data_IF_395886409360
#
_entry.id   IF_395886409360
#
_cell.length_a   1.000
_cell.length_b   1.000
_cell.length_c   1.000
_cell.angle_alpha   90.00
_cell.angle_beta   90.00
_cell.angle_gamma   90.00
#
_symmetry.space_group_name_H-M   'P 1'
#
loop_
_entity.id
_entity.type
_entity.pdbx_description
1 polymer ?
#
# COMPACT_ATOMS: atom_id res chain seq x y z
N UNK A 1 -7.96 -19.65 0.18
CA UNK A 1 -7.79 -18.02 0.28
C UNK A 1 -6.94 -17.54 -1.07
N UNK A 2 -5.62 -17.45 -1.50
CA UNK A 2 -5.30 -17.11 -2.55
C UNK A 2 -5.96 -16.88 -3.61
N UNK A 3 -6.61 -18.38 -3.80
CA UNK A 3 -7.47 -18.52 -4.97
C UNK A 3 -8.67 -17.54 -5.29
N UNK A 4 -9.33 -17.51 -4.14
CA UNK A 4 -10.62 -16.98 -4.46
C UNK A 4 -10.35 -15.13 -4.22
N UNK A 5 -9.32 -14.97 -3.53
CA UNK A 5 -8.80 -13.47 -3.87
C UNK A 5 -8.07 -13.18 -5.36
N UNK A 6 -7.70 -14.06 -6.12
CA UNK A 6 -7.54 -13.85 -7.46
C UNK A 6 -8.54 -14.00 -8.17
N UNK A 7 -9.77 -14.74 -7.80
CA UNK A 7 -10.64 -14.62 -8.25
C UNK A 7 -11.55 -13.19 -8.44
N UNK A 8 -11.58 -13.14 -7.13
CA UNK A 8 -12.03 -11.57 -7.03
C UNK A 8 -11.66 -10.77 -7.57
N UNK A 9 -10.36 -10.34 -7.87
CA UNK A 9 -9.35 -9.62 -8.57
C UNK A 9 -9.57 -9.38 -10.05
N UNK A 10 -10.13 -11.10 -10.44
CA UNK A 10 -10.08 -10.74 -11.89
C UNK A 10 -11.75 -10.76 -12.29
N UNK A 11 -12.96 -10.66 -11.29
CA UNK A 11 -14.12 -11.16 -11.80
C UNK A 11 -15.00 -9.70 -11.05
N UNK A 12 -14.05 -9.44 -10.08
CA UNK A 12 -14.84 -8.41 -9.05
C UNK A 12 -15.18 -6.99 -9.83
N UNK A 13 -16.62 -6.62 -9.75
CA UNK A 13 -16.60 -5.17 -10.08
C UNK A 13 -16.37 -3.81 -8.86
N UNK A 14 -15.86 -3.38 -8.69
CA UNK A 14 -15.02 -2.12 -8.01
C UNK A 14 -13.74 -1.63 -7.98
N UNK A 15 -13.38 -0.68 -6.95
CA UNK A 15 -11.87 -0.16 -6.78
C UNK A 15 -11.18 -0.86 -5.60
N UNK A 16 -9.91 -0.01 -5.59
CA UNK A 16 -8.78 -0.61 -4.67
C UNK A 16 -8.90 0.69 -3.70
N UNK A 17 -9.27 0.74 -2.38
CA UNK A 17 -8.92 1.53 -1.48
C UNK A 17 -7.36 1.31 -1.21
N UNK A 18 -7.42 3.20 -1.46
CA UNK A 18 -5.50 3.55 -0.84
C UNK A 18 -5.26 4.18 0.67
N UNK A 19 -5.19 2.76 1.42
CA UNK A 19 -4.96 2.85 2.42
C UNK A 19 -3.25 2.87 3.06
N UNK A 20 -2.14 3.37 1.48
CA UNK A 20 -1.00 3.65 2.02
C UNK A 20 -0.02 4.63 2.07
N UNK A 21 -0.27 5.53 2.76
CA UNK A 21 0.10 6.88 2.88
C UNK A 21 1.47 6.54 3.59
N UNK A 22 2.37 7.38 3.72
CA UNK A 22 4.25 6.77 4.05
C UNK A 22 4.69 7.95 3.98
N UNK A 23 5.62 7.81 5.62
CA UNK A 23 6.99 8.84 5.51
C UNK A 23 5.94 10.34 5.53
N UNK A 24 6.91 11.21 4.59
CA UNK A 24 5.89 12.69 4.18
C UNK A 24 4.30 12.79 3.71
N UNK A 25 3.61 11.36 3.27
CA UNK A 25 2.38 12.02 3.45
C UNK A 25 1.61 11.67 4.10
N UNK A 26 2.65 10.84 5.60
CA UNK A 26 1.09 10.52 6.88
C UNK A 26 0.80 11.69 7.75
N UNK A 27 2.50 12.57 8.49
CA UNK A 27 1.50 13.86 8.85
C UNK A 27 0.68 14.84 7.97
N UNK A 28 0.79 14.85 6.42
CA UNK A 28 -0.84 15.50 5.71
C UNK A 28 -1.61 14.70 6.05
N UNK A 29 -1.79 13.58 6.66
CA UNK A 29 -3.15 12.85 6.31
C UNK A 29 -3.44 13.05 7.42
N UNK A 30 -2.70 12.65 8.71
CA UNK A 30 -3.36 12.94 9.81
C UNK A 30 -4.48 14.31 10.08
N UNK A 31 -3.49 15.64 9.52
CA UNK A 31 -3.65 16.91 9.58
C UNK A 31 -5.41 16.99 9.18
N UNK A 32 -5.43 16.52 7.94
CA UNK A 32 -6.49 16.31 7.55
C UNK A 32 -7.52 15.97 7.98
N UNK A 33 -7.59 14.89 9.09
CA UNK A 33 -8.21 13.92 9.81
C UNK A 33 -8.02 14.58 11.06
N UNK A 34 -7.76 15.93 11.12
CA UNK A 34 -7.55 16.83 12.65
C UNK A 34 -7.05 16.60 13.36
N UNK A 35 -5.59 15.79 13.22
CA UNK A 35 -4.42 15.59 13.74
C UNK A 35 -3.30 16.35 14.10
N UNK A 36 -2.61 17.40 14.68
CA UNK A 36 -1.97 18.22 14.37
C UNK A 36 -0.31 17.37 14.86
N UNK A 37 1.07 17.88 14.63
CA UNK A 37 1.94 17.14 14.35
C UNK A 37 2.29 17.57 16.30
N UNK A 38 1.63 18.61 17.11
CA UNK A 38 2.10 18.44 18.46
C UNK A 38 1.32 17.36 19.29
N UNK A 39 0.33 16.49 18.36
CA UNK A 39 -0.69 15.90 19.34
C UNK A 39 0.45 14.16 19.23
N UNK A 40 1.92 14.34 18.39
CA UNK A 40 2.60 13.08 19.10
C UNK A 40 3.98 13.55 18.98
N UNK A 41 5.08 12.74 19.80
CA UNK A 41 6.18 13.25 19.85
C UNK A 41 7.53 12.49 19.44
N UNK A 42 7.12 11.16 18.13
CA UNK A 42 7.68 10.65 17.50
C UNK A 42 7.02 9.62 17.05
N UNK A 43 8.02 9.10 15.87
CA UNK A 43 7.11 8.08 14.27
C UNK A 43 6.50 7.10 15.01
N UNK A 44 6.57 6.46 16.07
CA UNK A 44 5.72 5.16 16.62
C UNK A 44 4.26 5.75 16.74
N UNK A 45 4.35 6.47 17.57
CA UNK A 45 3.31 7.71 17.88
C UNK A 45 2.07 8.07 16.61
N UNK A 46 3.13 8.35 16.06
CA UNK A 46 2.21 9.11 14.51
C UNK A 46 1.79 7.70 13.60
N UNK A 47 2.45 6.66 13.58
CA UNK A 47 2.13 5.50 13.04
C UNK A 47 0.85 4.47 13.90
N UNK A 48 0.77 4.65 15.24
CA UNK A 48 -0.13 4.28 15.70
C UNK A 48 -1.68 5.36 15.48
N UNK A 49 -1.74 6.68 15.26
CA UNK A 49 -2.71 7.53 15.91
C UNK A 49 -3.13 7.32 13.55
N UNK A 50 -2.53 6.66 12.62
CA UNK A 50 -2.74 6.85 11.27
C UNK A 50 -3.29 5.17 11.42
N UNK A 51 -2.63 4.50 12.50
CA UNK A 51 -3.33 2.85 12.46
C UNK A 51 -5.01 3.34 12.55
N UNK A 52 -5.36 4.03 14.43
CA UNK A 52 -6.61 4.11 14.24
C UNK A 52 -7.37 5.43 13.20
N UNK A 53 -6.80 5.80 12.31
CA UNK A 53 -7.78 6.57 11.74
C UNK A 53 -7.90 5.44 10.45
N UNK A 54 -6.75 4.48 10.27
CA UNK A 54 -7.23 3.33 8.95
C UNK A 54 -8.40 2.82 9.78
N UNK A 55 -7.92 2.11 11.23
CA UNK A 55 -8.98 1.03 11.48
C UNK A 55 -10.66 1.62 11.54
N UNK A 56 -10.70 2.77 11.94
CA UNK A 56 -12.12 3.34 11.71
C UNK A 56 -12.80 3.56 9.86
N UNK A 57 -11.91 3.94 9.29
CA UNK A 57 -12.40 3.72 7.89
C UNK A 57 -12.49 2.09 7.56
N UNK A 58 -11.43 1.36 7.80
CA UNK A 58 -11.80 -0.29 7.61
C UNK A 58 -12.90 -0.59 8.73
N UNK A 59 -13.40 -0.79 9.66
CA UNK A 59 -14.00 -1.03 10.39
C UNK A 59 -15.65 0.07 9.63
N UNK A 60 -15.89 1.01 9.02
CA UNK A 60 -17.01 1.32 8.66
C UNK A 60 -17.91 0.32 8.12
N UNK A 61 -19.07 0.83 7.95
CA UNK A 61 -19.74 -0.51 7.42
C UNK A 61 -20.46 -0.17 5.89
N UNK A 62 -19.69 1.19 5.41
CA UNK A 62 -19.75 1.77 4.35
C UNK A 62 -18.11 0.91 3.22
N UNK A 63 -17.31 0.75 4.44
CA UNK A 63 -15.97 0.51 3.68
C UNK A 63 -16.63 -1.25 3.68
N UNK A 64 -17.00 -2.17 2.80
CA UNK A 64 -17.10 -3.23 2.44
C UNK A 64 -17.00 -3.81 0.86
N UNK A 65 -16.70 -4.88 0.69
CA UNK A 65 -16.74 -5.73 -0.92
C UNK A 65 -17.76 -5.28 -1.58
N UNK A 66 -18.67 -4.93 -1.54
CA UNK A 66 -20.11 -4.60 -2.63
C UNK A 66 -19.11 -3.30 -3.45
N UNK A 67 -18.02 -2.61 -3.15
CA UNK A 67 -17.51 -1.57 -3.86
C UNK A 67 -16.02 -1.73 -3.47
N UNK A 68 -15.83 -2.23 -2.96
CA UNK A 68 -14.27 -2.36 -2.82
C UNK A 68 -13.58 -3.44 -2.80
N UNK A 69 -12.92 -4.08 -3.61
CA UNK A 69 -12.29 -5.41 -3.77
C UNK A 69 -11.17 -5.71 -3.59
N UNK A 70 -10.10 -4.63 -3.20
CA UNK A 70 -8.93 -5.01 -2.29
C UNK A 70 -8.55 -3.53 -2.23
N UNK A 71 -7.57 -3.47 -1.13
CA UNK A 71 -7.10 -2.20 -0.41
C UNK A 71 -5.41 -2.41 -0.02
N UNK A 72 -5.21 -0.91 -0.40
CA UNK A 72 -3.07 -1.44 -0.39
C UNK A 72 -3.08 -0.77 0.98
N UNK A 73 -2.44 -1.40 1.56
CA UNK A 73 -1.85 -1.32 3.05
C UNK A 73 -0.08 -0.85 2.95
N UNK A 74 0.27 0.65 3.95
CA UNK A 74 1.94 0.57 4.50
C UNK A 74 2.18 -0.81 5.22
N UNK A 75 3.29 -1.02 5.12
CA UNK A 75 3.86 -1.57 5.96
C UNK A 75 3.41 -1.37 7.85
N UNK A 76 3.89 -0.69 8.38
CA UNK A 76 3.48 -0.26 9.68
C UNK A 76 1.90 -0.83 9.45
N UNK A 77 0.74 -0.51 8.62
CA UNK A 77 -0.67 -0.98 8.79
C UNK A 77 -0.53 -2.38 9.05
N UNK A 78 0.26 -2.78 7.77
CA UNK A 78 0.23 -4.49 8.12
C UNK A 78 0.39 -5.25 9.17
N UNK A 79 1.51 -4.62 9.62
CA UNK A 79 2.19 -5.11 11.04
C UNK A 79 1.43 -4.83 12.28
N UNK A 80 0.73 -4.00 12.26
CA UNK A 80 -0.62 -3.44 13.17
C UNK A 80 -1.96 -4.64 13.36
N UNK A 81 -2.67 -4.60 14.51
CA UNK A 81 -3.71 -5.44 14.47
C UNK A 81 -5.27 -4.32 14.45
N UNK A 82 -6.32 -4.82 13.78
CA UNK A 82 -7.64 -4.75 13.78
C UNK A 82 -8.35 -5.76 14.66
N UNK A 83 -9.06 -5.28 16.33
CA UNK A 83 -9.54 -6.82 16.23
C UNK A 83 -8.49 -7.47 16.89
N UNK A 84 -7.83 -7.73 17.39
CA UNK A 84 -6.98 -8.73 17.56
C UNK A 84 -6.09 -9.70 16.16
N UNK A 85 -6.75 -9.48 14.78
CA UNK A 85 -6.26 -9.83 14.15
C UNK A 85 -5.38 -8.77 13.03
N UNK A 86 -4.53 -9.75 12.12
CA UNK A 86 -3.35 -8.74 11.36
C UNK A 86 -4.19 -7.60 10.58
N UNK A 87 -4.33 -6.66 9.92
CA UNK A 87 -5.19 -6.24 9.38
C UNK A 87 -5.42 -6.87 8.09
N UNK A 88 -4.66 -7.68 7.53
CA UNK A 88 -5.18 -8.12 6.16
C UNK A 88 -5.51 -9.50 6.40
N UNK A 89 -5.44 -9.81 7.42
CA UNK A 89 -6.29 -11.05 7.86
C UNK A 89 -7.96 -10.37 8.12
N UNK A 90 -8.06 -9.36 8.87
CA UNK A 90 -9.06 -8.50 9.25
C UNK A 90 -9.76 -8.40 7.77
N UNK A 91 -8.80 -7.90 6.97
CA UNK A 91 -9.65 -7.19 5.64
C UNK A 91 -10.33 -8.05 4.82
N UNK A 92 -9.23 -9.35 4.72
CA UNK A 92 -10.13 -10.69 4.40
C UNK A 92 -11.18 -11.43 4.92
N UNK A 93 -11.04 -12.09 6.13
CA UNK A 93 -12.06 -12.71 6.80
C UNK A 93 -13.15 -11.68 7.13
N UNK A 94 -13.12 -10.48 7.24
CA UNK A 94 -14.19 -10.05 8.21
C UNK A 94 -15.14 -9.14 6.67
N UNK A 95 -14.29 -8.10 6.34
CA UNK A 95 -14.67 -7.39 4.66
C UNK A 95 -14.92 -7.88 3.41
N UNK A 96 -14.32 -9.14 3.46
CA UNK A 96 -14.11 -9.63 1.55
C UNK A 96 -12.76 -8.74 0.38
N UNK A 97 -12.14 -7.90 1.40
CA UNK A 97 -11.37 -7.30 0.61
C UNK A 97 -10.01 -7.23 0.49
N UNK A 98 -9.35 -7.39 -0.73
CA UNK A 98 -7.68 -8.28 -0.69
C UNK A 98 -7.05 -7.40 -0.64
N UNK A 99 -6.19 -7.77 0.44
CA UNK A 99 -4.81 -6.88 0.99
C UNK A 99 -3.76 -6.97 0.23
N UNK A 100 -3.35 -6.04 -0.04
CA UNK A 100 -2.19 -5.37 -1.09
C UNK A 100 -1.20 -4.78 0.18
N UNK A 101 0.14 -4.79 -0.57
CA UNK A 101 1.09 -4.01 0.13
C UNK A 101 1.82 -3.10 -0.67
N UNK A 102 2.05 -1.32 0.13
CA UNK A 102 3.14 -1.03 -0.91
C UNK A 102 4.27 -1.23 -0.50
N UNK A 103 4.95 -1.28 -1.77
CA UNK A 103 6.72 -1.56 -1.41
C UNK A 103 7.43 -0.72 -1.82
N UNK A 104 7.09 -0.09 -2.61
CA UNK A 104 7.97 1.33 -2.59
C UNK A 104 8.46 2.48 -1.86
N UNK A 105 9.61 2.95 -1.80
CA UNK A 105 9.76 3.79 -0.82
C UNK A 105 10.13 5.08 -1.61
N UNK A 106 8.87 5.47 -2.48
CA UNK A 106 8.97 6.71 -2.66
C UNK A 106 9.62 6.94 -4.22
N UNK A 107 9.74 8.47 -4.61
CA UNK A 107 10.33 8.94 -6.08
C UNK A 107 11.31 9.22 -6.18
N UNK A 108 11.98 9.03 -6.41
CA UNK A 108 13.56 10.36 -7.72
C UNK A 108 12.61 11.27 -7.99
N UNK A 109 13.49 12.53 -7.84
CA UNK A 109 13.10 13.64 -9.03
C UNK A 109 12.96 13.62 -10.30
N UNK A 110 12.04 14.55 -11.00
CA UNK A 110 11.55 14.50 -12.43
C UNK A 110 12.82 14.43 -13.12
N UNK A 111 12.62 13.66 -14.13
CA UNK A 111 14.31 14.12 -14.83
C UNK A 111 13.61 14.57 -16.22
N UNK A 112 14.87 14.51 -16.98
CA UNK A 112 14.56 15.75 -18.33
C UNK A 112 13.80 14.75 -19.24
N UNK A 113 13.43 13.61 -19.53
CA UNK A 113 12.37 12.63 -20.21
C UNK A 113 11.06 12.43 -19.56
N UNK A 114 10.72 13.60 -18.57
CA UNK A 114 9.55 13.91 -17.43
C UNK A 114 9.02 12.15 -17.06
N UNK A 115 9.70 11.47 -16.43
CA UNK A 115 9.67 10.26 -15.91
C UNK A 115 10.24 10.40 -14.24
N UNK A 116 9.63 9.70 -13.36
CA UNK A 116 9.92 10.04 -12.15
C UNK A 116 10.32 8.01 -11.51
N UNK A 117 11.32 7.35 -11.78
CA UNK A 117 11.71 6.48 -11.47
C UNK A 117 11.37 6.47 -9.54
N UNK A 118 10.85 5.07 -9.43
CA UNK A 118 11.17 4.60 -7.98
C UNK A 118 12.74 4.99 -7.14
N UNK A 119 12.89 5.28 -6.02
CA UNK A 119 13.59 5.37 -5.35
C UNK A 119 14.22 3.45 -5.14
N UNK A 120 15.77 3.46 -4.58
CA UNK A 120 16.00 2.21 -4.10
C UNK A 120 15.49 1.34 -3.49
N UNK A 121 14.71 0.10 -3.21
CA UNK A 121 14.05 -0.84 -2.37
C UNK A 121 15.09 -1.02 -1.75
N UNK A 122 15.34 -0.83 -0.51
CA UNK A 122 15.92 -1.61 0.64
C UNK A 122 15.65 -2.51 1.31
N UNK A 123 15.55 -3.60 1.40
CA UNK A 123 15.31 -4.74 2.44
C UNK A 123 13.82 -5.11 1.84
N UNK A 124 13.83 -5.36 0.36
CA UNK A 124 12.74 -6.11 -0.33
C UNK A 124 12.20 -7.58 0.11
N UNK A 125 13.19 -8.03 -0.10
CA UNK A 125 12.90 -9.66 0.37
C UNK A 125 12.54 -10.05 2.10
N UNK A 126 13.21 -9.07 2.84
CA UNK A 126 12.52 -9.07 4.54
C UNK A 126 10.76 -8.42 4.59
N UNK A 127 10.78 -7.67 3.48
CA UNK A 127 9.38 -7.13 3.54
C UNK A 127 8.79 -8.07 3.04
N UNK A 128 8.84 -8.91 2.28
CA UNK A 128 8.22 -9.81 1.45
C UNK A 128 7.67 -11.31 2.31
N UNK A 129 9.16 -11.35 2.46
CA UNK A 129 8.67 -12.76 4.00
C UNK A 129 7.71 -12.61 5.24
N UNK A 130 7.92 -10.83 5.53
CA UNK A 130 6.61 -10.56 6.53
C UNK A 130 5.59 -10.17 5.52
N UNK A 131 5.22 -9.76 4.71
CA UNK A 131 4.14 -9.80 3.62
C UNK A 131 3.87 -11.24 3.67
N UNK A 132 4.40 -12.35 3.20
CA UNK A 132 3.88 -13.82 3.36
C UNK A 132 3.17 -14.09 4.22
N UNK A 133 3.93 -13.81 5.83
CA UNK A 133 3.43 -14.43 7.03
C UNK A 133 1.99 -13.66 7.49
N UNK A 134 2.13 -12.33 6.92
CA UNK A 134 0.72 -11.43 6.71
C UNK A 134 -0.58 -11.67 6.03
N UNK A 135 -0.26 -12.68 5.25
CA UNK A 135 -0.91 -13.25 4.32
C UNK A 135 -1.71 -12.15 3.23
N UNK A 136 -0.37 -10.89 3.05
CA UNK A 136 -0.61 -10.17 1.85
C UNK A 136 -0.77 -11.27 0.82
N UNK A 137 -1.97 -10.49 -0.59
CA UNK A 137 -2.27 -10.98 -1.76
C UNK A 137 -1.22 -10.61 -2.93
N UNK A 138 -0.79 -9.26 -2.69
CA UNK A 138 -0.02 -9.14 -3.69
C UNK A 138 0.65 -7.49 -3.18
N UNK A 139 1.08 -7.27 -4.52
CA UNK A 139 2.15 -5.73 -4.12
C UNK A 139 1.87 -5.11 -4.50
N UNK A 140 2.16 -3.31 -4.46
CA UNK A 140 1.28 -2.36 -5.46
C UNK A 140 3.07 -1.54 -5.16
N UNK A 141 3.41 -0.96 -6.37
CA UNK A 141 4.60 -0.05 -6.60
C UNK A 141 4.33 0.66 -7.63
N UNK A 142 4.85 2.50 -7.82
CA UNK A 142 4.59 3.39 -8.70
C UNK A 142 5.72 3.74 -8.68
N UNK A 143 5.61 4.28 -10.89
CA UNK A 143 6.78 5.21 -10.92
C UNK A 143 5.77 6.16 -11.71
N UNK A 144 6.09 7.47 -12.50
CA UNK A 144 5.35 8.48 -12.36
C UNK A 144 5.80 8.86 -13.87
N UNK A 145 5.01 8.81 -14.90
CA UNK A 145 5.11 9.15 -16.24
C UNK A 145 4.02 10.26 -16.83
N UNK A 146 5.08 11.79 -16.44
CA UNK A 146 4.60 12.98 -17.39
C UNK A 146 4.90 13.43 -18.49
N UNK A 147 5.85 12.59 -19.53
CA UNK A 147 5.76 13.18 -21.17
C UNK A 147 6.19 11.56 -21.03
N UNK A 148 5.25 11.67 -22.84
CA UNK A 148 5.58 10.39 -23.53
C UNK A 148 6.66 10.42 -24.14
N UNK A 149 8.20 10.09 -23.50
CA UNK A 149 9.50 10.11 -23.42
C UNK A 149 9.72 8.40 -24.45
N UNK A 150 9.71 7.81 -25.29
CA UNK A 150 9.76 6.17 -25.71
C UNK A 150 11.78 6.02 -24.37
N UNK A 151 12.42 6.62 -24.26
CA UNK A 151 13.39 6.60 -23.67
C UNK A 151 13.05 6.41 -22.07
N UNK A 152 12.44 7.42 -21.55
CA UNK A 152 11.77 7.30 -20.04
C UNK A 152 10.40 6.38 -19.75
N UNK A 153 10.12 6.11 -20.70
CA UNK A 153 9.12 4.83 -20.91
C UNK A 153 9.78 3.56 -20.51
N UNK A 154 10.71 3.25 -21.19
CA UNK A 154 11.62 2.21 -21.62
C UNK A 154 12.33 2.02 -19.84
N UNK A 155 12.61 2.91 -19.44
CA UNK A 155 13.69 2.77 -17.98
C UNK A 155 12.51 2.68 -17.00
N UNK A 156 11.30 2.94 -17.05
CA UNK A 156 10.82 2.77 -15.70
C UNK A 156 9.91 1.54 -16.17
N UNK A 157 9.72 0.63 -17.76
CA UNK A 157 9.77 -0.27 -17.81
C UNK A 157 10.53 -1.52 -17.04
N UNK A 158 11.73 -1.21 -17.71
CA UNK A 158 12.82 -1.60 -16.90
C UNK A 158 13.05 -1.75 -15.55
N UNK A 159 12.90 -0.79 -14.59
CA UNK A 159 12.85 -0.74 -13.38
C UNK A 159 11.47 -1.66 -12.89
N UNK A 160 10.48 -1.47 -13.17
CA UNK A 160 9.36 -2.14 -12.69
C UNK A 160 9.63 -3.60 -13.01
N UNK A 161 9.92 -4.13 -14.24
CA UNK A 161 9.97 -5.41 -14.58
C UNK A 161 11.10 -6.03 -13.80
N UNK A 162 12.30 -5.59 -13.33
CA UNK A 162 13.47 -6.24 -12.65
C UNK A 162 12.74 -5.57 -11.15
N UNK A 163 12.03 -5.37 -10.23
CA UNK A 163 11.24 -5.34 -9.10
C UNK A 163 10.42 -6.84 -9.27
N UNK A 164 9.38 -6.95 -9.96
CA UNK A 164 8.66 -7.47 -9.93
C UNK A 164 9.29 -9.10 -10.16
N UNK A 165 10.32 -9.41 -10.81
CA UNK A 165 11.35 -10.80 -10.72
C UNK A 165 11.36 -11.05 -9.56
N UNK A 166 11.84 -9.89 -8.71
CA UNK A 166 12.31 -10.24 -7.10
C UNK A 166 10.82 -10.59 -6.31
N UNK A 167 9.84 -10.09 -6.88
CA UNK A 167 8.49 -10.37 -5.86
C UNK A 167 7.85 -11.49 -6.26
N UNK A 168 8.16 -12.39 -7.57
CA UNK A 168 7.20 -13.79 -7.85
C UNK A 168 8.62 -14.87 -7.72
N UNK A 169 9.58 -14.50 -7.15
CA UNK A 169 10.32 -16.17 -6.52
C UNK A 169 9.73 -16.39 -5.55
#
# INVERSE_FOLDING_TARGET
MKKEQLKQMKDGKGFIAALDQSGGSTPKALKLYGVNEDQYSNEDQMFDLIHQMRTRIIKSPAFNSHKIIGAILFEQTMDRKIDGKYTADYLWEEKHIVPFLKVDKGLESLDADGVQLMKPISGLTELLERANERHIFGTKMRSVIKKASPDGIARVVKQQFEIAKQIVK
#
